data_IF_316572062654
#
_entry.id   IF_316572062654
#
_cell.length_a   1.000
_cell.length_b   1.000
_cell.length_c   1.000
_cell.angle_alpha   90.00
_cell.angle_beta   90.00
_cell.angle_gamma   90.00
#
_symmetry.space_group_name_H-M   'P 1'
#
loop_
_entity.id
_entity.type
_entity.pdbx_description
1 polymer ?
#
# COMPACT_ATOMS: atom_id res chain seq x y z
N UNK A 1 12.57 -7.76 6.14
CA UNK A 1 11.60 -7.20 4.90
C UNK A 1 11.00 -5.93 5.06
N UNK A 2 10.02 -6.08 6.27
CA UNK A 2 9.25 -4.90 6.41
C UNK A 2 10.26 -3.35 6.42
N UNK A 3 11.22 -3.76 7.25
CA UNK A 3 11.91 -2.41 7.73
C UNK A 3 12.09 -1.66 6.50
N UNK A 4 13.16 -2.77 5.35
CA UNK A 4 13.31 -2.36 4.10
C UNK A 4 12.58 -1.29 3.54
N UNK A 5 11.33 -1.83 3.70
CA UNK A 5 9.94 -1.46 3.03
C UNK A 5 9.57 0.16 3.05
N UNK A 6 9.78 0.19 4.94
CA UNK A 6 9.70 1.39 5.49
C UNK A 6 10.26 2.50 5.57
N UNK A 7 11.44 2.15 4.92
CA UNK A 7 12.59 2.86 4.74
C UNK A 7 12.46 3.81 3.33
N UNK A 8 12.49 2.66 2.68
CA UNK A 8 12.43 3.04 1.28
C UNK A 8 11.16 3.99 1.01
N UNK A 9 9.83 3.96 1.71
CA UNK A 9 9.14 4.34 1.73
C UNK A 9 8.91 5.69 2.34
N UNK A 10 9.34 5.91 3.44
CA UNK A 10 9.88 7.10 4.41
C UNK A 10 10.55 7.80 3.93
N UNK A 11 12.07 7.34 2.84
CA UNK A 11 12.81 8.61 1.76
C UNK A 11 12.22 8.99 0.67
N UNK A 12 10.86 8.58 0.56
CA UNK A 12 9.85 9.31 -0.57
C UNK A 12 9.24 10.10 -0.15
N UNK A 13 9.05 10.51 1.43
CA UNK A 13 7.80 11.36 1.70
C UNK A 13 6.74 10.45 2.13
N UNK A 14 6.60 9.55 1.99
CA UNK A 14 5.42 8.49 2.59
C UNK A 14 5.16 8.51 4.11
N UNK A 15 3.71 8.79 4.81
CA UNK A 15 3.58 8.14 6.07
C UNK A 15 3.43 6.28 5.91
N UNK A 16 4.22 5.76 6.70
CA UNK A 16 3.99 4.61 6.79
C UNK A 16 3.45 3.80 8.15
N UNK A 17 2.04 3.50 7.92
CA UNK A 17 1.59 2.98 8.77
C UNK A 17 1.60 1.43 8.74
N UNK A 18 1.74 0.70 9.81
CA UNK A 18 1.72 -0.68 10.23
C UNK A 18 1.07 -1.48 11.18
N UNK A 19 0.03 -2.68 10.59
CA UNK A 19 -0.96 -3.02 11.61
C UNK A 19 -0.44 -4.09 12.00
N UNK A 20 -0.99 -4.49 13.40
CA UNK A 20 -0.72 -6.16 13.89
C UNK A 20 -1.54 -7.01 13.02
N UNK A 21 -3.06 -7.17 13.03
CA UNK A 21 -3.61 -7.81 13.02
C UNK A 21 -3.95 -7.43 11.18
N UNK A 22 -3.32 -8.58 10.27
CA UNK A 22 -3.95 -8.80 9.03
C UNK A 22 -4.83 -8.38 8.14
N UNK A 23 -5.95 -9.07 9.02
CA UNK A 23 -7.23 -9.37 8.72
C UNK A 23 -7.94 -7.91 8.62
N UNK A 24 -7.60 -6.85 9.69
CA UNK A 24 -8.05 -5.36 9.62
C UNK A 24 -7.91 -4.35 8.52
N UNK A 25 -8.17 -4.14 7.83
CA UNK A 25 -7.75 -2.79 7.21
C UNK A 25 -8.97 -1.46 8.26
N UNK A 26 -8.21 -0.85 8.90
CA UNK A 26 -8.90 0.62 9.76
C UNK A 26 -9.49 1.50 8.59
N UNK A 27 -8.48 1.28 7.22
CA UNK A 27 -8.97 2.64 6.46
C UNK A 27 -10.16 2.45 5.54
N UNK A 28 -10.55 0.69 5.58
CA UNK A 28 -12.00 0.30 5.04
C UNK A 28 -12.87 0.39 6.16
N UNK A 29 -12.61 -0.48 7.07
CA UNK A 29 -13.63 -0.17 8.59
C UNK A 29 -14.58 1.56 8.90
N UNK A 30 -13.21 2.36 8.75
CA UNK A 30 -13.73 3.95 9.33
C UNK A 30 -14.29 4.81 8.21
N UNK A 31 -13.72 4.62 6.60
CA UNK A 31 -14.03 5.34 5.75
C UNK A 31 -14.94 4.96 4.21
N UNK A 32 -15.31 3.28 4.30
CA UNK A 32 -14.73 2.74 3.05
C UNK A 32 -13.94 2.99 2.38
N UNK A 33 -13.12 1.83 1.75
CA UNK A 33 -11.95 1.99 1.30
C UNK A 33 -11.77 2.84 0.28
N UNK A 34 -11.31 3.88 0.03
CA UNK A 34 -11.18 4.97 -1.01
C UNK A 34 -9.49 4.59 -1.76
N UNK A 35 -8.89 3.96 -1.18
CA UNK A 35 -7.56 3.59 -1.76
C UNK A 35 -7.25 3.14 -3.08
N UNK A 36 -6.49 4.34 -3.95
CA UNK A 36 -6.37 3.85 -5.35
C UNK A 36 -5.71 2.91 -5.87
N UNK A 37 -4.83 3.43 -5.37
CA UNK A 37 -3.10 2.26 -5.60
C UNK A 37 -2.97 1.19 -4.65
N UNK A 38 -3.45 0.30 -4.85
CA UNK A 38 -3.02 -1.01 -4.07
C UNK A 38 -2.28 -2.35 -4.53
N UNK A 39 -1.35 -2.71 -3.54
CA UNK A 39 -0.48 -3.42 -3.76
C UNK A 39 -0.09 -4.56 -3.05
N UNK A 40 -0.54 -6.27 -3.50
CA UNK A 40 -0.42 -7.24 -2.41
C UNK A 40 1.26 -7.71 -2.99
N UNK A 41 1.79 -8.28 -1.64
CA UNK A 41 2.80 -8.95 -1.25
C UNK A 41 3.21 -10.15 -0.94
N UNK A 42 2.86 -11.20 -1.59
CA UNK A 42 2.97 -12.73 -1.10
C UNK A 42 3.64 -14.05 -1.85
N UNK A 43 4.32 -14.38 -1.37
CA UNK A 43 5.43 -15.50 -1.92
C UNK A 43 4.34 -17.07 -2.00
N UNK A 44 3.53 -17.00 -1.68
CA UNK A 44 2.67 -18.76 -1.84
C UNK A 44 1.40 -18.73 -2.37
N UNK A 45 1.40 -17.53 -3.15
CA UNK A 45 -0.11 -17.45 -4.42
C UNK A 45 -0.04 -18.49 -5.38
N UNK A 46 -1.25 -19.01 -5.38
CA UNK A 46 -1.57 -19.65 -6.72
C UNK A 46 -2.04 -18.87 -7.30
N UNK A 47 -2.40 -19.34 -8.97
CA UNK A 47 -2.64 -18.03 -10.27
C UNK A 47 -3.89 -17.88 -9.88
N UNK A 48 -5.15 -18.44 -8.82
CA UNK A 48 -6.58 -18.04 -8.69
C UNK A 48 -6.51 -16.92 -8.06
N UNK A 49 -5.55 -16.72 -7.03
CA UNK A 49 -5.56 -15.90 -5.74
C UNK A 49 -4.84 -14.47 -6.89
N UNK A 50 -3.85 -14.63 -7.71
CA UNK A 50 -3.06 -13.69 -8.37
C UNK A 50 -4.23 -12.92 -9.80
N UNK A 51 -5.15 -13.82 -10.38
CA UNK A 51 -5.87 -13.39 -11.00
C UNK A 51 -7.26 -12.62 -10.44
N UNK A 52 -7.61 -12.87 -9.43
CA UNK A 52 -8.48 -12.40 -8.33
C UNK A 52 -8.06 -10.86 -7.60
N UNK A 53 -6.60 -10.97 -7.69
CA UNK A 53 -5.88 -9.19 -7.20
C UNK A 53 -5.85 -8.77 -8.28
N UNK A 54 -5.99 -9.11 -9.54
CA UNK A 54 -5.94 -8.05 -10.46
C UNK A 54 -6.98 -7.58 -10.93
N UNK A 55 -8.27 -9.04 -11.16
CA UNK A 55 -9.86 -8.41 -11.27
C UNK A 55 -10.33 -6.96 -10.32
N UNK A 56 -9.59 -7.42 -8.96
CA UNK A 56 -9.85 -6.10 -8.01
C UNK A 56 -9.04 -4.60 -8.04
N UNK A 57 -8.15 -4.85 -9.69
CA UNK A 57 -7.22 -3.54 -9.47
C UNK A 57 -5.99 -3.43 -8.77
N UNK A 58 -5.70 -4.49 -8.13
CA UNK A 58 -4.55 -4.36 -7.10
C UNK A 58 -3.08 -4.64 -8.21
N UNK A 59 -2.14 -4.47 -7.79
CA UNK A 59 -0.64 -5.30 -8.07
C UNK A 59 -0.28 -5.97 -7.42
N UNK A 60 0.24 -6.79 -8.20
CA UNK A 60 0.65 -8.38 -7.08
C UNK A 60 1.97 -8.52 -7.20
N UNK A 61 3.08 -8.68 -6.25
CA UNK A 61 4.70 -8.75 -6.03
C UNK A 61 4.46 -10.12 -5.57
N UNK A 62 5.30 -11.13 -6.34
CA UNK A 62 5.90 -12.53 -5.99
C UNK A 62 6.96 -12.25 -5.18
N UNK A 63 7.26 -12.99 -3.78
CA UNK A 63 8.23 -12.85 -3.23
C UNK A 63 8.78 -13.63 -3.95
N UNK A 64 10.80 -13.21 -3.93
CA UNK A 64 10.92 -12.44 -3.41
C UNK A 64 11.02 -11.09 -4.43
N UNK A 65 10.60 -9.89 -4.73
CA UNK A 65 10.21 -9.11 -5.83
C UNK A 65 11.61 -7.99 -5.56
N UNK A 66 11.86 -7.47 -6.64
CA UNK A 66 12.91 -6.28 -6.43
C UNK A 66 12.81 -5.15 -5.63
N UNK A 67 13.33 -4.34 -5.47
CA UNK A 67 13.17 -2.94 -5.02
C UNK A 67 13.05 -2.24 -6.40
N UNK A 68 13.63 -2.42 -7.74
CA UNK A 68 13.64 -1.47 -8.71
C UNK A 68 12.03 -1.76 -9.49
N UNK A 69 11.48 -2.82 -9.17
CA UNK A 69 10.32 -3.02 -9.54
C UNK A 69 8.97 -2.30 -8.29
N UNK A 70 9.01 -2.52 -7.66
CA UNK A 70 8.49 -1.44 -6.41
C UNK A 70 8.63 -0.42 -6.65
N UNK A 71 10.02 0.21 -6.66
CA UNK A 71 10.32 1.68 -7.55
C UNK A 71 9.26 2.02 -8.11
N UNK A 72 9.06 1.82 -9.65
CA UNK A 72 9.10 1.83 -11.02
C UNK A 72 7.10 2.11 -10.76
N UNK A 73 6.78 1.07 -9.65
CA UNK A 73 5.22 1.07 -9.77
C UNK A 73 4.88 2.32 -8.94
N UNK A 74 5.79 2.57 -7.55
CA UNK A 74 5.77 3.74 -6.70
C UNK A 74 5.56 5.54 -7.87
N UNK A 75 6.50 4.92 -8.89
CA UNK A 75 6.85 6.18 -10.12
C UNK A 75 5.01 6.45 -10.54
N UNK A 76 5.06 5.34 -11.25
CA UNK A 76 3.26 5.49 -12.30
C UNK A 76 2.34 5.50 -11.04
N UNK A 77 2.16 5.06 -9.79
CA UNK A 77 1.12 5.83 -8.72
C UNK A 77 1.47 7.60 -8.58
N UNK A 78 2.43 7.84 -8.37
CA UNK A 78 2.82 9.58 -8.68
C UNK A 78 2.21 10.46 -9.50
N UNK A 79 2.35 9.34 -10.24
CA UNK A 79 2.06 10.46 -11.58
C UNK A 79 0.59 11.36 -11.46
N UNK A 80 -0.30 10.07 -10.90
CA UNK A 80 -1.72 10.48 -10.16
C UNK A 80 -2.01 10.58 -8.84
N UNK A 81 -1.10 11.58 -8.01
CA UNK A 81 -1.59 11.76 -7.04
C UNK A 81 -1.51 13.30 -7.37
N UNK A 82 -2.69 14.03 -6.84
CA UNK A 82 -2.84 15.80 -6.63
C UNK A 82 -1.99 16.14 -6.19
N UNK A 83 -0.73 17.14 -7.00
CA UNK A 83 0.05 17.81 -5.85
C UNK A 83 -0.15 18.79 -4.83
N UNK A 84 -1.43 18.74 -4.92
CA UNK A 84 -1.68 19.55 -3.84
C UNK A 84 -2.43 18.42 -2.66
N UNK A 85 -2.45 18.01 -2.37
CA UNK A 85 -2.91 17.07 -1.38
C UNK A 85 -2.20 17.34 0.20
N UNK A 86 -2.66 17.30 1.10
CA UNK A 86 -2.66 16.82 2.43
C UNK A 86 -2.43 15.32 2.68
N UNK A 87 -1.47 15.26 4.04
CA UNK A 87 -1.99 13.68 5.08
C UNK A 87 -3.48 13.52 5.67
N UNK A 88 -3.87 12.45 5.58
CA UNK A 88 -4.75 12.70 6.28
C UNK A 88 -4.56 12.25 7.46
N UNK A 89 -5.53 12.74 8.39
CA UNK A 89 -5.85 12.58 10.02
C UNK A 89 -6.48 11.46 10.24
N UNK A 90 -6.50 10.67 9.51
CA UNK A 90 -7.35 9.29 10.02
C UNK A 90 -6.90 8.57 10.98
N UNK A 91 -5.34 8.53 10.99
CA UNK A 91 -4.55 8.21 12.34
C UNK A 91 -4.14 9.42 13.34
N UNK A 92 -4.47 10.65 13.22
CA UNK A 92 -4.02 11.61 14.47
C UNK A 92 -5.41 11.26 15.57
N UNK A 93 -4.34 11.19 16.79
CA UNK A 93 -5.42 11.18 17.75
C UNK A 93 -6.73 12.15 17.69
N UNK A 94 -7.73 11.44 18.14
CA UNK A 94 -8.57 12.48 18.59
C UNK A 94 -8.67 13.67 19.56
N UNK A 95 -9.10 15.01 19.42
CA UNK A 95 -9.04 15.74 20.61
C UNK A 95 -9.82 15.01 21.20
N UNK A 96 -9.54 15.46 22.55
CA UNK A 96 -9.51 15.45 23.99
C UNK A 96 -11.30 15.62 24.37
#
# INVERSE_FOLDING_TARGET
MRDVLVRILKRRGYEVVAFEHPGLCPVHIRLGCKIRNVALMSGAWELPEINRAHQLGASVFNKPFSVKDLNAWLDECEKNIEPGRALSDLFAPKPS
#
